data_IF_176512498041
#
_entry.id   IF_176512498041
#
_cell.length_a   1.000
_cell.length_b   1.000
_cell.length_c   1.000
_cell.angle_alpha   90.00
_cell.angle_beta   90.00
_cell.angle_gamma   90.00
#
_symmetry.space_group_name_H-M   'P 1'
#
loop_
_entity.id
_entity.type
_entity.pdbx_description
1 polymer ?
#
# COMPACT_ATOMS: atom_id res chain seq x y z
N UNK A 1 -7.39 -18.99 -33.43
CA UNK A 1 -8.00 -18.91 -31.50
C UNK A 1 -7.05 -18.32 -30.77
N UNK A 2 -7.01 -16.68 -30.61
CA UNK A 2 -6.93 -16.21 -29.95
C UNK A 2 -6.28 -16.39 -27.97
N UNK A 3 -5.23 -16.78 -27.66
CA UNK A 3 -4.92 -16.58 -26.32
C UNK A 3 -4.76 -15.39 -25.47
N UNK A 4 -5.28 -14.78 -24.69
CA UNK A 4 -5.64 -13.57 -24.43
C UNK A 4 -6.17 -14.27 -23.20
N UNK A 5 -5.04 -15.17 -22.39
CA UNK A 5 -5.13 -15.10 -20.82
C UNK A 5 -4.38 -14.26 -20.18
N UNK A 6 -4.02 -13.85 -19.02
CA UNK A 6 -3.02 -12.86 -18.13
C UNK A 6 -2.63 -14.21 -17.65
N UNK A 7 -0.95 -14.20 -17.68
CA UNK A 7 0.34 -14.97 -17.07
C UNK A 7 0.16 -14.78 -15.79
N UNK A 8 -0.61 -15.40 -14.49
CA UNK A 8 -0.58 -15.33 -13.40
C UNK A 8 0.22 -15.85 -12.63
N UNK A 9 1.55 -15.04 -12.14
CA UNK A 9 2.35 -15.58 -11.66
C UNK A 9 2.50 -15.64 -10.06
N UNK A 10 1.65 -17.18 -9.67
CA UNK A 10 1.79 -17.82 -8.55
C UNK A 10 3.01 -18.32 -7.84
N UNK A 11 2.80 -18.33 -6.53
CA UNK A 11 4.14 -19.13 -6.36
C UNK A 11 5.08 -20.75 -6.64
N UNK A 12 3.42 -21.33 -7.48
CA UNK A 12 3.77 -22.62 -8.45
C UNK A 12 4.25 -22.40 -9.66
N UNK A 13 3.83 -21.04 -10.20
CA UNK A 13 4.46 -20.70 -11.93
C UNK A 13 5.83 -19.39 -11.73
N UNK A 14 6.29 -19.35 -10.47
CA UNK A 14 7.67 -18.19 -10.69
C UNK A 14 8.29 -18.59 -11.46
N UNK A 15 8.58 -20.05 -11.75
CA UNK A 15 9.56 -20.75 -12.12
C UNK A 15 9.51 -20.50 -13.56
N UNK A 16 8.26 -20.06 -14.44
CA UNK A 16 8.23 -19.63 -15.63
C UNK A 16 8.95 -18.40 -16.42
N UNK A 17 9.24 -17.25 -15.23
CA UNK A 17 9.65 -16.52 -15.76
C UNK A 17 11.68 -16.98 -15.67
N UNK A 18 11.90 -17.32 -16.96
CA UNK A 18 13.40 -17.65 -16.87
C UNK A 18 14.22 -16.44 -17.34
N UNK A 19 13.66 -15.94 -16.36
CA UNK A 19 15.21 -14.59 -16.17
C UNK A 19 16.58 -15.14 -16.28
N UNK A 20 17.80 -15.70 -16.95
CA UNK A 20 19.18 -16.44 -17.08
C UNK A 20 19.62 -15.77 -15.47
N UNK A 21 19.31 -16.51 -14.76
CA UNK A 21 20.22 -16.56 -13.50
C UNK A 21 21.17 -15.79 -13.46
N UNK A 22 21.56 -14.62 -12.88
CA UNK A 22 22.96 -13.79 -13.21
C UNK A 22 23.69 -15.47 -12.45
N UNK A 23 24.89 -15.33 -13.22
CA UNK A 23 26.33 -16.55 -12.92
C UNK A 23 26.36 -16.06 -11.31
N UNK A 24 26.53 -16.68 -10.59
CA UNK A 24 26.62 -16.42 -8.80
C UNK A 24 28.02 -16.52 -9.08
N UNK A 25 28.78 -15.82 -8.46
CA UNK A 25 30.05 -16.08 -8.20
C UNK A 25 30.45 -16.82 -7.20
N UNK A 26 31.08 -17.84 -7.40
CA UNK A 26 31.02 -19.24 -6.16
C UNK A 26 32.06 -18.60 -5.04
N UNK A 27 31.40 -17.58 -4.76
CA UNK A 27 32.23 -16.90 -3.26
C UNK A 27 31.20 -17.20 -1.52
N UNK A 28 32.45 -16.98 -0.84
CA UNK A 28 31.45 -17.22 0.48
C UNK A 28 30.34 -16.28 0.83
N UNK A 29 28.46 -17.03 0.66
CA UNK A 29 27.76 -16.21 1.32
C UNK A 29 27.98 -15.20 2.41
N UNK A 30 28.60 -14.20 2.13
CA UNK A 30 28.69 -13.01 3.22
C UNK A 30 28.20 -11.82 3.07
N UNK A 31 27.40 -11.17 3.62
CA UNK A 31 27.01 -10.07 3.67
C UNK A 31 28.04 -8.89 3.33
N UNK A 32 27.69 -8.19 2.09
CA UNK A 32 28.62 -7.09 1.50
C UNK A 32 29.36 -5.89 2.78
N UNK A 33 30.38 -5.64 2.58
CA UNK A 33 31.19 -4.54 3.04
C UNK A 33 30.07 -3.19 3.92
N UNK A 34 28.91 -2.81 3.06
CA UNK A 34 28.46 -1.77 3.52
C UNK A 34 27.22 -2.30 4.12
N UNK A 35 26.64 -3.82 3.88
CA UNK A 35 25.70 -4.27 4.85
C UNK A 35 26.44 -5.06 6.35
N UNK A 36 27.48 -5.35 6.57
CA UNK A 36 28.54 -5.79 7.64
C UNK A 36 28.73 -4.10 8.42
N UNK A 37 29.03 -3.17 7.85
CA UNK A 37 28.92 -1.82 8.68
C UNK A 37 27.84 -0.98 9.14
N UNK A 38 27.02 -0.92 7.98
CA UNK A 38 25.72 -0.69 8.74
C UNK A 38 24.34 -1.68 9.40
N UNK A 39 25.18 -2.64 9.44
CA UNK A 39 24.53 -4.02 10.11
C UNK A 39 24.11 -4.07 11.61
N UNK A 40 24.92 -3.26 12.13
CA UNK A 40 24.59 -3.36 13.44
C UNK A 40 23.89 -2.42 13.72
N UNK A 41 23.09 -1.52 12.88
CA UNK A 41 21.79 -0.60 13.09
C UNK A 41 20.79 -1.16 12.53
N UNK A 42 19.69 -1.64 13.04
CA UNK A 42 18.26 -1.72 12.85
C UNK A 42 17.75 -0.97 11.39
N UNK A 43 17.55 0.17 12.02
CA UNK A 43 17.56 1.69 11.15
C UNK A 43 18.11 1.68 9.51
N UNK A 44 19.55 1.37 9.65
CA UNK A 44 20.33 1.15 8.90
C UNK A 44 20.20 0.13 7.86
N UNK A 45 19.85 -0.99 8.18
CA UNK A 45 19.35 -2.44 6.98
C UNK A 45 18.41 -2.19 6.49
N UNK A 46 17.10 -1.70 7.07
CA UNK A 46 15.92 -0.92 6.95
C UNK A 46 15.83 -0.79 5.96
N UNK A 47 16.66 0.82 5.84
CA UNK A 47 17.70 1.79 4.52
C UNK A 47 17.86 1.39 3.55
N UNK A 48 18.66 0.42 3.45
CA UNK A 48 19.60 -0.59 2.90
C UNK A 48 18.81 -1.53 1.84
N UNK A 49 17.63 -1.65 2.57
CA UNK A 49 17.21 -2.92 1.64
C UNK A 49 15.56 -1.91 1.04
N UNK A 50 15.32 -0.99 1.65
CA UNK A 50 14.26 -0.06 1.28
C UNK A 50 14.39 1.74 1.10
N UNK A 51 15.77 2.10 0.40
CA UNK A 51 15.78 3.27 0.23
C UNK A 51 15.25 4.69 0.22
N UNK A 52 15.65 5.53 0.87
CA UNK A 52 14.61 7.16 1.39
C UNK A 52 13.98 7.06 -0.07
N UNK A 53 14.54 7.10 -0.89
CA UNK A 53 13.83 8.15 -2.30
C UNK A 53 12.74 7.23 -2.76
N UNK A 54 12.97 5.63 -2.39
CA UNK A 54 12.00 4.89 -2.91
C UNK A 54 10.46 5.29 -2.17
N UNK A 55 10.27 5.26 -0.85
CA UNK A 55 9.36 6.41 -0.10
C UNK A 55 8.76 7.80 -0.47
N UNK A 56 9.94 8.55 -1.26
CA UNK A 56 9.62 9.78 -1.33
C UNK A 56 8.53 9.45 -3.38
N UNK A 57 9.49 8.45 -4.07
CA UNK A 57 8.61 8.22 -5.38
C UNK A 57 7.23 8.13 -4.71
N UNK A 58 7.19 6.65 -3.70
CA UNK A 58 5.67 6.13 -3.60
C UNK A 58 4.61 7.15 -3.00
N UNK A 59 4.98 8.13 -2.54
CA UNK A 59 4.27 8.93 -1.49
C UNK A 59 3.89 10.19 -2.92
N UNK A 60 4.69 10.43 -4.39
CA UNK A 60 4.54 10.77 -5.67
C UNK A 60 3.30 10.42 -6.18
N UNK A 61 3.69 8.96 -6.40
CA UNK A 61 2.81 8.39 -7.16
C UNK A 61 1.18 7.92 -6.73
N UNK A 62 1.60 7.89 -5.36
CA UNK A 62 0.03 7.61 -4.37
C UNK A 62 -0.64 9.41 -4.54
N UNK A 63 0.07 10.59 -4.88
CA UNK A 63 -0.42 11.66 -4.57
C UNK A 63 -1.07 11.84 -5.53
N UNK A 64 -0.41 11.62 -6.85
CA UNK A 64 -0.72 11.17 -8.41
C UNK A 64 -1.77 10.71 -8.82
N UNK A 65 -1.94 9.77 -8.34
CA UNK A 65 -2.96 8.68 -8.14
C UNK A 65 -4.70 9.52 -8.13
N UNK A 66 -3.87 10.14 -6.82
CA UNK A 66 -5.18 10.67 -5.58
C UNK A 66 -5.54 11.77 -5.81
N UNK A 67 -5.00 12.87 -6.93
CA UNK A 67 -4.72 13.66 -7.75
C UNK A 67 -5.88 13.37 -9.32
N UNK A 68 -5.73 12.20 -9.94
CA UNK A 68 -6.36 11.69 -11.11
C UNK A 68 -7.90 11.17 -10.83
N UNK A 69 -8.34 10.75 -9.37
CA UNK A 69 -9.00 10.28 -8.94
C UNK A 69 -10.12 11.41 -8.49
N UNK A 70 -9.25 12.35 -8.28
CA UNK A 70 -10.51 13.94 -8.01
C UNK A 70 -11.05 14.33 -9.41
N UNK A 71 -10.27 13.99 -10.43
CA UNK A 71 -10.48 14.40 -11.49
C UNK A 71 -11.97 13.46 -12.74
N UNK A 72 -11.98 12.25 -11.15
CA UNK A 72 -12.87 11.77 -11.84
C UNK A 72 -14.47 12.41 -11.96
N UNK A 73 -15.46 12.37 -13.16
CA UNK A 73 -16.79 13.47 -12.93
C UNK A 73 -17.63 12.89 -12.03
N UNK A 74 -18.60 14.00 -11.38
CA UNK A 74 -19.33 13.23 -10.64
C UNK A 74 -20.58 12.75 -11.39
N UNK A 75 -20.91 12.40 -12.66
CA UNK A 75 -21.35 11.36 -13.47
C UNK A 75 -21.05 10.18 -13.35
N UNK A 76 -19.41 9.92 -12.82
CA UNK A 76 -19.02 8.55 -12.80
C UNK A 76 -18.59 8.12 -11.72
N UNK A 77 -19.06 8.60 -10.78
CA UNK A 77 -19.58 8.48 -9.62
C UNK A 77 -20.96 8.20 -9.20
N UNK A 78 -21.68 8.61 -9.68
CA UNK A 78 -22.94 8.33 -9.33
C UNK A 78 -22.67 6.92 -10.08
N UNK A 79 -22.35 6.70 -11.71
CA UNK A 79 -22.76 5.21 -12.54
C UNK A 79 -22.05 4.39 -11.41
N UNK A 80 -21.17 5.04 -10.97
CA UNK A 80 -20.13 3.44 -10.02
C UNK A 80 -21.25 3.26 -8.70
N UNK A 81 -21.82 4.38 -7.58
CA UNK A 81 -22.62 4.14 -7.07
C UNK A 81 -23.90 3.25 -7.42
N UNK A 82 -24.74 3.59 -8.56
CA UNK A 82 -25.11 2.75 -9.09
C UNK A 82 -25.09 1.10 -9.13
N UNK A 83 -24.20 1.12 -9.82
CA UNK A 83 -23.64 -0.41 -9.57
C UNK A 83 -23.21 -0.88 -8.91
N UNK A 84 -23.12 -0.76 -7.52
CA UNK A 84 -22.80 -1.41 -6.25
C UNK A 84 -24.16 -1.06 -5.79
N UNK A 85 -25.33 -0.18 -5.86
CA UNK A 85 -26.58 -0.23 -5.05
C UNK A 85 -27.58 -1.57 -6.44
N UNK A 86 -26.36 -1.80 -7.47
CA UNK A 86 -27.37 -3.02 -8.05
C UNK A 86 -26.85 -4.17 -7.38
N UNK A 87 -25.65 -4.35 -6.76
CA UNK A 87 -25.49 -5.51 -5.68
C UNK A 87 -25.60 -5.59 -4.47
N UNK A 88 -25.67 -4.64 -3.71
CA UNK A 88 -26.34 -4.09 -2.63
C UNK A 88 -27.21 -3.21 -2.32
N UNK A 89 -28.54 -3.45 -2.15
CA UNK A 89 -29.51 -2.74 -2.02
C UNK A 89 -29.77 -1.89 -0.77
N UNK A 90 -28.25 -2.19 -0.11
CA UNK A 90 -28.56 -1.33 1.12
C UNK A 90 -27.38 -0.40 1.44
N UNK A 91 -26.64 -0.06 0.08
CA UNK A 91 -26.00 0.47 0.15
C UNK A 91 -26.44 2.13 0.31
N UNK A 92 -26.22 2.72 1.11
CA UNK A 92 -25.96 4.20 1.08
C UNK A 92 -24.86 4.89 0.52
N UNK A 93 -24.35 4.84 -0.54
CA UNK A 93 -23.20 5.83 -0.97
C UNK A 93 -23.48 7.37 -0.37
N UNK A 94 -21.92 8.17 -0.83
CA UNK A 94 -22.03 9.33 -0.34
C UNK A 94 -22.65 9.94 -1.56
N UNK A 95 -23.59 11.27 -1.29
CA UNK A 95 -23.21 11.75 -2.71
C UNK A 95 -22.68 12.32 -3.64
N UNK A 96 -22.08 12.69 -4.97
CA UNK A 96 -20.97 13.28 -5.42
C UNK A 96 -20.31 14.37 -4.86
N UNK A 97 -21.52 15.09 -4.14
CA UNK A 97 -20.88 16.79 -3.39
C UNK A 97 -20.33 16.45 -2.18
N UNK A 98 -20.56 15.44 -1.50
CA UNK A 98 -20.23 14.81 -0.49
C UNK A 98 -18.80 14.19 -0.34
N UNK A 99 -18.66 13.43 -1.05
CA UNK A 99 -17.48 13.07 -1.97
C UNK A 99 -16.36 14.07 -2.25
N UNK A 100 -16.54 15.15 -3.06
CA UNK A 100 -15.84 15.79 -3.18
C UNK A 100 -15.70 16.76 -2.02
N UNK A 101 -15.98 17.01 -1.23
CA UNK A 101 -15.80 18.00 -0.05
C UNK A 101 -15.10 16.94 0.86
N UNK A 102 -14.84 15.54 0.84
CA UNK A 102 -14.04 14.39 1.55
C UNK A 102 -13.13 14.29 1.20
N UNK A 103 -12.53 14.50 -0.63
CA UNK A 103 -11.72 14.54 -1.16
C UNK A 103 -10.65 16.33 -0.87
N UNK A 104 -11.45 16.86 -0.91
CA UNK A 104 -10.52 18.42 -0.95
C UNK A 104 -9.93 18.54 0.62
N UNK A 105 -10.78 17.36 1.81
CA UNK A 105 -10.03 17.46 3.13
C UNK A 105 -8.55 16.24 2.88
N UNK A 106 -8.82 15.58 2.12
CA UNK A 106 -7.57 14.33 2.39
C UNK A 106 -6.12 15.23 1.99
N UNK A 107 -5.22 15.16 2.76
CA UNK A 107 -3.59 15.59 2.91
C UNK A 107 -2.72 15.08 1.60
N UNK A 108 -2.19 15.87 1.08
CA UNK A 108 -1.03 15.13 0.48
C UNK A 108 -0.06 14.00 1.07
N UNK A 109 -0.06 12.56 1.11
CA UNK A 109 0.79 11.85 2.05
C UNK A 109 1.84 11.99 1.84
N UNK A 110 2.40 12.03 3.20
CA UNK A 110 4.03 12.46 2.77
C UNK A 110 4.80 10.76 3.13
N UNK A 111 6.34 11.45 2.65
CA UNK A 111 6.80 9.80 2.42
C UNK A 111 7.19 9.38 3.98
N UNK A 112 7.41 10.11 4.94
CA UNK A 112 7.26 9.35 6.42
C UNK A 112 6.38 8.63 7.30
N UNK A 113 4.73 9.13 6.44
CA UNK A 113 3.86 8.53 6.66
C UNK A 113 3.63 7.05 6.36
N UNK A 114 3.96 6.93 5.10
CA UNK A 114 4.64 5.41 4.49
C UNK A 114 5.51 4.41 5.57
N UNK A 115 6.26 5.76 5.59
CA UNK A 115 7.48 4.55 6.22
C UNK A 115 6.33 3.82 8.12
N UNK A 116 5.87 4.95 8.20
CA UNK A 116 5.22 4.40 9.78
C UNK A 116 3.74 3.25 9.77
N UNK A 117 2.94 3.46 8.26
CA UNK A 117 2.30 2.67 7.58
C UNK A 117 2.96 1.33 7.68
N UNK A 118 3.85 1.00 6.97
CA UNK A 118 4.73 -0.13 7.01
C UNK A 118 4.94 -0.80 8.50
N UNK A 119 6.06 0.13 9.15
CA UNK A 119 6.09 0.18 10.65
C UNK A 119 4.95 -0.61 11.39
N UNK A 120 3.80 -0.17 11.27
CA UNK A 120 2.67 -0.34 11.97
C UNK A 120 2.38 -2.09 11.01
N UNK A 121 2.39 -2.34 9.94
CA UNK A 121 2.16 -3.32 9.56
C UNK A 121 3.45 -4.55 10.27
N UNK A 122 4.69 -4.42 9.95
CA UNK A 122 5.68 -4.79 10.42
C UNK A 122 5.64 -5.29 11.92
N UNK A 123 5.08 -3.75 12.48
CA UNK A 123 4.39 -4.03 14.19
C UNK A 123 3.24 -5.54 13.96
N UNK A 124 2.50 -5.32 13.55
CA UNK A 124 1.47 -6.37 13.39
C UNK A 124 1.75 -7.56 12.96
N UNK A 125 2.40 -7.84 12.24
CA UNK A 125 3.37 -9.25 11.68
C UNK A 125 3.82 -9.90 13.42
N UNK A 126 5.02 -8.77 13.86
CA UNK A 126 5.85 -9.17 15.24
C UNK A 126 4.94 -9.53 15.88
N UNK A 127 4.03 -8.91 16.50
CA UNK A 127 3.05 -9.51 17.28
C UNK A 127 1.66 -9.71 17.15
N UNK A 128 1.86 -11.24 17.59
CA UNK A 128 1.09 -12.25 18.33
C UNK A 128 -0.29 -11.87 19.31
N UNK A 129 -1.30 -10.93 17.91
CA UNK A 129 -2.18 -10.24 18.31
C UNK A 129 -3.35 -11.12 17.57
N UNK A 130 -3.81 -11.94 18.29
CA UNK A 130 -5.08 -12.76 17.64
C UNK A 130 -6.46 -12.34 16.85
N UNK A 131 -6.18 -10.63 17.49
CA UNK A 131 -7.80 -9.93 17.11
C UNK A 131 -7.71 -9.34 15.46
N UNK A 132 -8.27 -8.57 15.38
CA UNK A 132 -9.00 -7.55 14.08
C UNK A 132 -7.88 -6.49 13.89
N UNK A 133 -7.60 -5.81 12.77
CA UNK A 133 -6.41 -5.08 13.12
C UNK A 133 -7.15 -3.88 13.20
N UNK A 134 -8.05 -3.34 13.00
CA UNK A 134 -8.92 -1.96 13.73
C UNK A 134 -8.88 -2.34 15.06
N UNK A 135 -8.76 -3.50 16.34
CA UNK A 135 -8.29 -3.32 17.85
C UNK A 135 -7.50 -2.63 18.15
N UNK A 136 -5.90 -2.59 17.42
CA UNK A 136 -4.61 -2.01 17.39
C UNK A 136 -5.25 -0.06 17.57
N UNK A 137 -6.04 0.38 17.33
CA UNK A 137 -6.33 1.63 17.44
C UNK A 137 -7.67 1.30 18.76
N UNK A 138 -7.76 0.19 19.69
CA UNK A 138 -8.64 -0.12 20.60
C UNK A 138 -8.09 1.71 21.92
N UNK A 139 -9.21 2.19 22.22
CA UNK A 139 -8.34 3.18 23.58
C UNK A 139 -9.43 2.67 24.77
N UNK A 140 -9.73 1.33 24.87
CA UNK A 140 -10.44 0.36 26.10
C UNK A 140 -9.38 -0.69 26.16
N UNK A 141 -9.09 -0.57 27.23
CA UNK A 141 -8.62 -2.02 28.39
C UNK A 141 -10.02 -2.52 28.62
N UNK A 142 -9.51 -3.63 28.49
CA UNK A 142 -10.82 -5.05 29.19
C UNK A 142 -9.75 -6.06 29.69
N UNK A 143 -10.14 -6.39 30.90
CA UNK A 143 -9.32 -6.73 32.25
C UNK A 143 -7.46 -6.66 31.83
N UNK A 144 -7.11 -7.75 31.65
CA UNK A 144 -5.35 -7.90 31.48
C UNK A 144 -4.82 -7.58 29.89
N UNK A 145 -6.08 -7.30 29.13
CA UNK A 145 -5.56 -7.06 27.77
C UNK A 145 -5.42 -5.57 27.02
N UNK A 146 -4.40 -4.93 26.90
CA UNK A 146 -3.84 -3.28 26.84
C UNK A 146 -4.29 -2.55 26.03
N UNK A 147 -4.66 -0.89 25.98
CA UNK A 147 -4.72 -0.65 24.83
C UNK A 147 -3.81 -0.90 23.50
N UNK A 148 -5.16 -0.37 22.56
CA UNK A 148 -4.41 -0.41 21.26
C UNK A 148 -3.10 0.67 21.12
N UNK A 149 -1.76 0.53 20.81
CA UNK A 149 -0.92 1.21 20.31
C UNK A 149 -0.16 1.72 19.17
N UNK A 150 -1.38 1.67 17.93
CA UNK A 150 -1.22 2.19 16.65
C UNK A 150 -1.59 3.58 16.63
N UNK A 151 -2.46 3.85 17.72
CA UNK A 151 -2.86 5.16 17.73
C UNK A 151 -1.79 6.63 18.12
N UNK A 152 -0.83 6.01 18.58
CA UNK A 152 0.22 6.70 18.82
C UNK A 152 1.13 7.28 17.91
N UNK A 153 1.02 6.22 16.88
CA UNK A 153 2.04 6.82 15.48
C UNK A 153 0.86 6.80 14.27
N UNK A 154 -0.23 6.76 13.90
CA UNK A 154 -0.94 7.12 13.57
C UNK A 154 -2.25 6.73 13.64
N UNK A 155 -3.40 7.87 13.14
CA UNK A 155 -4.83 7.64 13.19
C UNK A 155 -5.28 6.71 12.39
N UNK A 156 -6.85 6.03 13.05
CA UNK A 156 -6.90 5.05 11.79
C UNK A 156 -7.77 5.26 10.60
N UNK A 157 -8.26 6.35 10.73
CA UNK A 157 -8.47 7.06 9.20
C UNK A 157 -7.58 7.54 7.98
N UNK A 158 -6.60 7.59 8.90
CA UNK A 158 -5.42 7.94 8.03
C UNK A 158 -4.49 6.46 7.48
N UNK A 159 -4.54 5.85 8.58
CA UNK A 159 -3.81 4.78 7.71
C UNK A 159 -4.61 3.90 6.70
N UNK A 160 -6.44 3.95 6.92
CA UNK A 160 -7.26 3.62 5.53
C UNK A 160 -7.10 4.55 4.48
N UNK A 161 -6.68 5.96 4.83
CA UNK A 161 -6.57 6.85 3.41
C UNK A 161 -5.29 6.36 2.90
N UNK A 162 -4.23 5.35 3.21
CA UNK A 162 -2.84 5.66 2.85
C UNK A 162 -2.95 4.11 2.15
N UNK A 163 -4.05 2.94 2.66
CA UNK A 163 -4.35 1.71 2.18
C UNK A 163 -5.28 1.71 0.98
N UNK A 164 -5.98 3.20 0.97
CA UNK A 164 -6.85 3.44 -0.45
C UNK A 164 -6.21 4.29 -1.57
N UNK A 165 -4.92 4.54 -1.45
CA UNK A 165 -4.38 5.58 -2.57
C UNK A 165 -2.76 5.26 -2.65
N UNK A 166 -2.21 3.82 -1.92
CA UNK A 166 -0.99 3.49 -2.12
C UNK A 166 -1.25 3.17 -3.62
N UNK A 167 -0.11 3.63 -4.39
CA UNK A 167 0.62 3.27 -5.31
C UNK A 167 1.87 3.59 -5.63
N UNK A 168 2.36 2.48 -6.76
CA UNK A 168 3.97 2.11 -6.91
C UNK A 168 4.19 3.08 -8.35
N UNK A 169 3.41 3.11 -9.32
CA UNK A 169 4.02 3.53 -10.34
C UNK A 169 2.50 4.27 -11.19
N UNK A 170 3.18 5.50 -12.25
CA UNK A 170 2.35 5.97 -13.25
C UNK A 170 1.55 5.46 -13.76
N UNK A 171 0.07 5.75 -13.47
CA UNK A 171 -1.38 5.09 -14.07
C UNK A 171 -1.05 5.95 -16.04
N UNK A 172 -0.81 7.14 -16.26
CA UNK A 172 -0.94 7.41 -17.14
C UNK A 172 0.33 7.29 -18.17
N UNK A 173 2.18 6.90 -17.46
CA UNK A 173 2.93 6.70 -18.74
C UNK A 173 2.26 5.28 -19.90
N UNK A 174 2.98 5.70 -21.09
CA UNK A 174 2.58 4.59 -22.03
C UNK A 174 2.89 3.07 -21.37
N UNK A 175 3.56 2.90 -20.80
CA UNK A 175 3.65 1.21 -20.51
C UNK A 175 2.60 0.84 -19.83
N UNK A 176 1.64 1.64 -18.41
CA UNK A 176 0.25 1.53 -17.83
C UNK A 176 -0.89 0.96 -18.74
N UNK A 177 -0.91 1.92 -20.03
CA UNK A 177 -2.18 2.02 -20.89
C UNK A 177 -1.58 0.33 -21.86
N UNK A 178 -0.61 0.09 -21.92
CA UNK A 178 -0.46 -1.42 -22.42
C UNK A 178 -0.57 -2.86 -22.14
N UNK A 179 -1.61 -2.27 -20.80
CA UNK A 179 -1.88 -3.78 -19.60
C UNK A 179 -3.25 -3.69 -19.90
N UNK A 180 -4.18 -2.88 -20.30
CA UNK A 180 -5.39 -3.22 -20.27
C UNK A 180 -6.35 -3.65 -21.60
N UNK A 181 -6.60 -5.28 -21.36
CA UNK A 181 -7.24 -5.24 -22.43
C UNK A 181 -8.27 -6.68 -21.42
#
# INVERSE_FOLDING_TARGET
MSKSGWDTFDERRSGSVRVQAAALENCNALPTSTAQNIGIMKKGLFYLLLPKMMWVKIADESNRYFTQLKGYSPAEWSTRNERIRRTNSDYRGSSPHQRELEMMRVKALQPHEIVNFIGLLISRSLCMHRGRLSKHWSVDSSGAVPKGTFGKFMARHRFEEIVRYLHFSDNEASESTRMKT
#
